data_IF_212654004865
#
_entry.id   IF_212654004865
#
_cell.length_a   1.000
_cell.length_b   1.000
_cell.length_c   1.000
_cell.angle_alpha   90.00
_cell.angle_beta   90.00
_cell.angle_gamma   90.00
#
_symmetry.space_group_name_H-M   'P 1'
#
loop_
_entity.id
_entity.type
_entity.pdbx_description
1 polymer ?
#
# COMPACT_ATOMS: atom_id res chain seq x y z
N UNK A 1 34.83 9.35 -14.48
CA UNK A 1 34.40 9.85 -13.46
C UNK A 1 32.87 10.64 -13.69
N UNK A 2 32.95 11.53 -14.31
CA UNK A 2 31.06 12.28 -14.61
C UNK A 2 30.28 11.48 -14.78
N UNK A 3 30.26 10.59 -15.82
CA UNK A 3 29.01 9.84 -16.51
C UNK A 3 28.48 8.95 -14.32
N UNK A 4 29.59 8.22 -13.43
CA UNK A 4 29.06 7.55 -12.89
C UNK A 4 29.10 8.37 -11.73
N UNK A 5 29.06 10.09 -11.85
CA UNK A 5 28.56 10.54 -11.35
C UNK A 5 26.78 10.98 -11.47
N UNK A 6 26.90 11.46 -13.17
CA UNK A 6 25.70 11.73 -13.14
C UNK A 6 24.86 10.06 -13.00
N UNK A 7 25.37 8.90 -13.57
CA UNK A 7 24.68 7.72 -12.83
C UNK A 7 23.45 7.80 -11.75
N UNK A 8 24.86 7.97 -10.53
CA UNK A 8 24.17 8.04 -8.91
C UNK A 8 23.22 9.09 -8.96
N UNK A 9 23.04 10.13 -9.67
CA UNK A 9 22.32 11.50 -9.60
C UNK A 9 20.86 10.96 -10.15
N UNK A 10 21.05 10.48 -11.38
CA UNK A 10 19.97 10.12 -11.63
C UNK A 10 19.25 8.61 -11.11
N UNK A 11 19.78 7.81 -10.66
CA UNK A 11 19.27 6.54 -9.45
C UNK A 11 18.76 7.17 -8.53
N UNK A 12 19.23 8.31 -7.78
CA UNK A 12 18.71 9.04 -6.74
C UNK A 12 17.08 9.77 -6.83
N UNK A 13 17.28 10.48 -8.51
CA UNK A 13 16.41 10.89 -8.90
C UNK A 13 15.31 10.50 -8.82
N UNK A 14 15.15 9.32 -9.56
CA UNK A 14 14.31 7.79 -9.42
C UNK A 14 13.76 7.74 -8.13
N UNK A 15 14.56 7.09 -7.00
CA UNK A 15 14.33 6.58 -6.55
C UNK A 15 13.36 8.12 -5.17
N UNK A 16 14.01 8.85 -5.42
CA UNK A 16 13.43 10.38 -4.87
C UNK A 16 11.66 10.43 -5.07
N UNK A 17 11.59 10.05 -6.47
CA UNK A 17 10.28 10.32 -7.10
C UNK A 17 9.55 9.41 -6.55
N UNK A 18 9.52 8.12 -6.75
CA UNK A 18 9.35 6.80 -6.61
C UNK A 18 8.85 6.87 -5.30
N UNK A 19 9.91 7.44 -4.36
CA UNK A 19 9.37 7.43 -2.99
C UNK A 19 8.36 8.49 -2.22
N UNK A 20 8.05 9.66 -3.56
CA UNK A 20 7.09 10.30 -3.26
C UNK A 20 5.38 9.76 -3.37
N UNK A 21 5.71 9.04 -4.63
CA UNK A 21 4.37 8.26 -4.29
C UNK A 21 3.91 7.70 -3.83
N UNK A 22 4.78 6.84 -2.84
CA UNK A 22 4.55 6.03 -1.96
C UNK A 22 4.13 7.01 -0.63
N UNK A 23 5.05 8.31 -0.74
CA UNK A 23 4.53 9.31 0.22
C UNK A 23 3.51 9.83 -0.10
N UNK A 24 2.82 9.66 -0.55
CA UNK A 24 1.41 10.28 -0.95
C UNK A 24 0.24 9.44 -0.73
N UNK A 25 0.33 8.20 -0.94
CA UNK A 25 -0.47 7.38 -0.65
C UNK A 25 -0.44 7.57 1.06
N UNK A 26 0.85 7.55 1.59
CA UNK A 26 0.83 7.51 3.34
C UNK A 26 0.34 8.48 3.76
N UNK A 27 0.27 9.72 3.27
CA UNK A 27 -0.36 10.87 3.57
C UNK A 27 -2.15 11.14 3.40
N UNK A 28 -2.90 10.50 2.54
CA UNK A 28 -3.94 10.62 2.34
C UNK A 28 -4.43 9.40 3.63
N UNK A 29 -3.58 8.68 3.58
CA UNK A 29 -4.41 7.40 4.95
C UNK A 29 -4.37 7.81 5.62
N UNK A 30 -3.07 8.56 6.00
CA UNK A 30 -3.00 9.12 7.95
C UNK A 30 -3.32 10.40 8.03
N UNK A 31 -4.08 11.04 7.01
CA UNK A 31 -4.87 12.21 6.86
C UNK A 31 -6.23 11.54 7.61
N UNK A 32 -6.53 10.99 7.03
CA UNK A 32 -8.11 10.71 6.92
C UNK A 32 -8.10 10.50 9.08
N UNK A 33 -7.33 9.26 9.32
CA UNK A 33 -7.15 9.35 10.92
C UNK A 33 -7.31 10.34 11.90
N UNK A 34 -6.52 11.40 11.25
CA UNK A 34 -6.44 12.75 11.95
C UNK A 34 -7.40 13.84 12.23
N UNK A 35 -8.19 13.76 10.84
CA UNK A 35 -8.75 14.97 10.39
C UNK A 35 -10.27 14.33 10.40
N UNK A 36 -10.79 13.69 10.45
CA UNK A 36 -11.66 12.69 10.54
C UNK A 36 -13.04 13.63 11.85
N UNK A 37 -12.38 14.14 12.93
CA UNK A 37 -12.95 14.65 14.16
C UNK A 37 -13.26 16.28 13.52
N UNK A 38 -11.61 16.82 12.69
CA UNK A 38 -12.51 17.87 11.94
C UNK A 38 -13.13 18.42 10.83
N UNK A 39 -13.03 17.35 9.98
CA UNK A 39 -13.78 16.93 9.03
C UNK A 39 -15.77 16.96 9.35
N UNK A 40 -15.74 16.29 10.58
CA UNK A 40 -17.44 16.22 11.53
C UNK A 40 -17.52 17.29 11.70
N UNK A 41 -16.49 18.43 12.40
CA UNK A 41 -16.83 19.79 13.09
C UNK A 41 -17.50 20.72 11.95
N UNK A 42 -17.22 20.40 10.29
CA UNK A 42 -17.29 21.49 9.38
C UNK A 42 -18.10 21.04 8.82
N UNK A 43 -17.97 19.73 8.42
CA UNK A 43 -19.11 19.30 7.65
C UNK A 43 -20.85 18.72 8.18
N UNK A 44 -20.75 18.59 9.46
CA UNK A 44 -21.93 18.44 10.28
C UNK A 44 -21.96 16.36 10.22
N UNK A 45 -20.64 16.05 9.69
CA UNK A 45 -20.62 13.92 9.69
C UNK A 45 -20.72 13.83 11.01
N UNK A 46 -21.72 12.85 11.13
CA UNK A 46 -21.66 12.26 12.65
C UNK A 46 -21.17 11.17 12.87
N UNK A 47 -20.00 11.34 13.52
CA UNK A 47 -18.68 10.27 13.88
C UNK A 47 -19.88 8.78 13.67
N UNK A 48 -19.24 7.75 12.84
CA UNK A 48 -19.54 6.24 13.44
C UNK A 48 -20.51 6.75 12.15
N UNK A 49 -21.35 7.33 11.65
CA UNK A 49 -21.95 7.19 10.29
C UNK A 49 -21.69 6.25 9.24
N UNK A 50 -22.81 5.63 8.51
CA UNK A 50 -22.60 5.69 7.38
C UNK A 50 -21.91 6.29 6.43
N UNK A 51 -22.51 7.72 6.57
CA UNK A 51 -21.95 8.85 5.61
C UNK A 51 -20.30 8.81 5.93
N UNK A 52 -19.96 8.98 7.51
CA UNK A 52 -18.44 8.99 7.26
C UNK A 52 -17.48 7.54 6.36
N UNK A 53 -18.31 6.83 7.11
CA UNK A 53 -18.10 5.30 6.01
C UNK A 53 -17.73 5.49 4.80
N UNK A 54 -18.72 5.86 4.52
CA UNK A 54 -19.21 5.91 3.08
C UNK A 54 -17.86 7.22 2.01
N UNK A 55 -17.28 8.59 3.01
CA UNK A 55 -16.62 9.28 2.35
C UNK A 55 -15.46 8.88 2.59
N UNK A 56 -15.14 7.75 3.62
CA UNK A 56 -13.93 7.50 4.12
C UNK A 56 -12.99 6.46 2.66
N UNK A 57 -14.32 5.94 2.18
CA UNK A 57 -13.77 4.65 1.77
C UNK A 57 -14.28 4.52 0.13
N UNK A 58 -14.86 6.08 -0.25
CA UNK A 58 -15.23 6.15 -1.57
C UNK A 58 -13.83 6.01 -2.19
N UNK A 59 -12.71 6.68 -1.64
CA UNK A 59 -10.95 6.49 -2.63
C UNK A 59 -10.73 5.56 -2.71
N UNK A 60 -11.37 4.11 -2.25
CA UNK A 60 -10.72 2.80 -2.40
C UNK A 60 -11.77 2.33 -3.90
N UNK A 61 -12.45 2.77 -4.01
CA UNK A 61 -13.06 2.78 -5.40
C UNK A 61 -12.69 3.66 -6.55
N UNK A 62 -11.59 4.66 -6.16
CA UNK A 62 -10.95 5.20 -7.00
C UNK A 62 -9.62 4.48 -7.27
N UNK A 63 -9.16 3.78 -6.17
CA UNK A 63 -8.00 2.54 -6.36
C UNK A 63 -8.47 2.10 -7.33
N UNK A 64 -9.56 1.20 -7.06
CA UNK A 64 -10.30 -0.23 -7.99
C UNK A 64 -9.93 0.62 -9.50
N UNK A 65 -11.00 1.68 -9.85
CA UNK A 65 -10.90 2.24 -11.07
C UNK A 65 -9.46 2.84 -11.82
N UNK A 66 -8.28 3.05 -10.90
CA UNK A 66 -7.14 3.30 -11.48
C UNK A 66 -6.00 2.21 -11.55
N UNK A 67 -6.89 1.00 -10.81
CA UNK A 67 -5.48 -0.11 -11.01
C UNK A 67 -6.05 -0.73 -12.38
N UNK A 68 -7.45 -0.49 -12.93
CA UNK A 68 -7.90 -1.04 -13.95
C UNK A 68 -7.55 -0.68 -15.33
N UNK A 69 -7.47 0.94 -15.01
CA UNK A 69 -6.94 1.89 -16.12
C UNK A 69 -4.94 1.62 -16.15
N UNK A 70 -4.87 1.58 -15.04
CA UNK A 70 -3.15 1.42 -15.12
C UNK A 70 -2.65 0.87 -16.03
N UNK A 71 -2.65 -0.37 -16.19
CA UNK A 71 -2.29 -1.18 -17.44
C UNK A 71 -2.30 -0.68 -18.91
N UNK A 72 -3.34 -0.21 -19.20
CA UNK A 72 -3.98 0.56 -20.38
C UNK A 72 -2.75 1.72 -20.39
N UNK A 73 -3.16 2.49 -19.20
CA UNK A 73 -1.91 3.49 -19.25
C UNK A 73 -0.21 3.33 -19.48
N UNK A 74 -0.03 2.69 -18.38
CA UNK A 74 1.44 2.60 -18.69
C UNK A 74 1.87 1.66 -20.24
N UNK A 75 0.75 1.74 -20.54
CA UNK A 75 1.52 0.41 -21.68
C UNK A 75 1.17 1.10 -23.19
N UNK A 76 0.21 2.15 -23.35
CA UNK A 76 -0.32 3.14 -24.47
C UNK A 76 0.72 4.31 -24.14
N UNK A 77 0.89 4.97 -22.75
CA UNK A 77 1.56 6.32 -22.56
C UNK A 77 2.68 6.31 -21.97
N UNK A 78 3.19 5.09 -21.96
CA UNK A 78 4.49 4.83 -21.12
C UNK A 78 4.20 4.93 -19.15
N UNK A 79 5.56 4.40 -18.68
CA UNK A 79 5.56 4.48 -17.37
C UNK A 79 5.18 5.55 -16.41
N UNK A 80 6.11 6.37 -17.37
CA UNK A 80 6.99 7.98 -16.75
C UNK A 80 5.56 9.13 -16.84
N UNK A 81 4.74 8.98 -17.79
CA UNK A 81 3.49 9.41 -18.62
C UNK A 81 2.06 9.28 -17.53
N UNK A 82 2.52 7.81 -17.03
CA UNK A 82 1.02 7.05 -16.15
C UNK A 82 1.89 7.80 -14.74
N UNK A 83 3.05 8.24 -13.85
CA UNK A 83 3.24 8.78 -13.14
C UNK A 83 2.85 10.43 -12.86
N UNK A 84 3.30 11.07 -13.88
CA UNK A 84 2.72 12.51 -14.06
C UNK A 84 0.78 12.64 -14.04
N UNK A 85 0.58 11.13 -14.53
CA UNK A 85 -1.13 11.63 -14.44
C UNK A 85 -1.25 11.31 -13.20
N UNK A 86 -1.10 10.35 -12.46
CA UNK A 86 -1.37 10.22 -11.14
C UNK A 86 -0.72 11.17 -10.00
N UNK A 87 0.27 12.28 -10.70
CA UNK A 87 0.56 13.28 -9.24
C UNK A 87 -0.30 14.39 -9.69
N UNK A 88 -0.64 14.51 -11.31
CA UNK A 88 -1.61 15.54 -11.53
C UNK A 88 -2.75 15.09 -10.69
N UNK A 89 -3.42 14.11 -10.38
CA UNK A 89 -4.69 13.75 -9.95
C UNK A 89 -4.51 14.05 -8.61
N UNK A 90 -3.90 13.82 -7.94
CA UNK A 90 -3.55 13.72 -7.06
C UNK A 90 -3.43 15.26 -6.34
N UNK A 91 -2.69 16.22 -7.54
CA UNK A 91 -2.39 17.46 -6.92
C UNK A 91 -3.92 18.31 -7.34
N UNK A 92 -4.65 18.38 -8.42
CA UNK A 92 -5.93 18.57 -8.42
C UNK A 92 -7.10 18.14 -7.29
N UNK A 93 -7.20 16.50 -6.91
CA UNK A 93 -8.11 16.40 -5.34
C UNK A 93 -7.61 17.03 -4.08
N UNK A 94 -6.52 17.10 -4.16
CA UNK A 94 -6.26 17.44 -3.15
C UNK A 94 -6.06 19.80 -3.05
N UNK A 95 -5.88 19.95 -4.00
CA UNK A 95 -5.97 21.36 -4.07
C UNK A 95 -7.34 22.11 -3.84
N UNK A 96 -8.51 21.29 -4.90
CA UNK A 96 -9.68 21.79 -4.40
C UNK A 96 -10.29 21.41 -3.30
N UNK A 97 -10.03 20.21 -2.66
CA UNK A 97 -9.92 19.98 -1.30
C UNK A 97 -9.74 20.86 -0.12
N UNK A 98 -8.72 21.35 -0.40
CA UNK A 98 -8.14 22.32 0.25
C UNK A 98 -8.68 24.23 0.56
N UNK A 99 -9.76 23.94 -1.09
CA UNK A 99 -11.10 25.17 -0.94
C UNK A 99 -12.14 24.69 0.09
N UNK A 100 -12.26 23.54 0.72
CA UNK A 100 -13.78 23.67 1.46
C UNK A 100 -14.80 23.37 1.03
N UNK A 101 -14.65 22.63 -0.57
CA UNK A 101 -16.04 22.97 -1.48
C UNK A 101 -17.07 22.24 -0.63
N UNK A 102 -18.30 22.06 -1.00
CA UNK A 102 -19.64 21.21 -0.46
C UNK A 102 -19.15 19.98 -0.15
N UNK A 103 -20.12 18.79 0.43
CA UNK A 103 -19.57 17.55 0.58
C UNK A 103 -19.41 16.81 -0.34
N UNK A 104 -20.44 17.13 -1.29
CA UNK A 104 -20.76 16.31 -2.38
C UNK A 104 -19.57 16.12 -3.45
N UNK A 105 -18.56 17.72 -3.43
CA UNK A 105 -16.93 17.82 -4.47
C UNK A 105 -16.13 17.65 -3.54
N UNK A 106 -16.24 17.48 -2.27
CA UNK A 106 -14.87 16.75 -2.04
C UNK A 106 -15.15 15.77 -1.51
N UNK A 107 -16.38 14.80 -1.60
CA UNK A 107 -15.93 13.49 -2.00
C UNK A 107 -15.97 12.59 -3.25
N UNK A 108 -16.22 13.72 -4.48
CA UNK A 108 -15.47 13.62 -5.81
C UNK A 108 -13.84 13.64 -5.67
N UNK A 109 -13.45 14.31 -4.94
CA UNK A 109 -11.97 14.72 -5.13
C UNK A 109 -11.30 13.51 -3.91
N UNK A 110 -11.82 13.00 -3.41
CA UNK A 110 -11.59 11.37 -2.62
C UNK A 110 -11.73 10.80 -3.58
N UNK A 111 -12.34 10.81 -4.70
CA UNK A 111 -12.01 9.56 -5.79
C UNK A 111 -11.54 9.93 -6.29
N UNK A 112 -11.09 11.07 -7.06
CA UNK A 112 -9.78 11.64 -7.87
C UNK A 112 -8.54 11.54 -7.19
N UNK A 113 -8.60 11.52 -6.04
CA UNK A 113 -7.42 11.33 -5.30
C UNK A 113 -6.83 9.54 -5.39
N UNK A 114 -7.48 8.99 -4.94
CA UNK A 114 -7.81 7.13 -5.11
C UNK A 114 -7.79 6.64 -6.75
N UNK A 115 -7.75 7.14 -7.48
CA UNK A 115 -7.71 7.00 -8.84
C UNK A 115 -6.20 7.38 -9.18
N UNK A 116 -5.67 8.64 -8.50
CA UNK A 116 -4.28 8.72 -8.44
C UNK A 116 -3.50 7.76 -7.46
N UNK A 117 -4.11 7.32 -6.64
CA UNK A 117 -3.02 6.16 -5.91
C UNK A 117 -3.08 4.64 -6.90
N UNK A 118 -4.48 4.76 -7.09
CA UNK A 118 -4.66 3.02 -7.78
C UNK A 118 -3.34 3.16 -9.05
N UNK A 119 -3.28 4.36 -9.91
CA UNK A 119 -2.26 4.25 -10.72
C UNK A 119 -0.78 4.10 -10.41
N UNK A 120 -0.67 5.13 -9.27
CA UNK A 120 0.65 5.20 -8.70
C UNK A 120 0.98 3.75 -8.08
N UNK A 121 0.45 2.86 -7.32
CA UNK A 121 0.61 2.05 -6.62
C UNK A 121 1.37 0.73 -7.67
N UNK A 122 0.49 0.84 -8.96
CA UNK A 122 1.06 -0.05 -10.28
C UNK A 122 1.88 0.25 -10.89
N UNK A 123 1.77 1.61 -11.30
CA UNK A 123 3.25 2.25 -12.22
C UNK A 123 4.33 2.29 -11.26
N UNK A 124 4.53 2.81 -10.42
CA UNK A 124 5.90 2.91 -9.61
C UNK A 124 6.39 1.90 -9.25
N UNK A 125 6.15 0.48 -8.54
CA UNK A 125 7.08 -0.44 -8.61
C UNK A 125 7.26 -1.11 -10.08
N UNK A 126 6.17 -1.03 -10.84
CA UNK A 126 6.97 -1.29 -12.51
C UNK A 126 7.78 -0.17 -13.05
N UNK A 127 7.51 1.02 -12.78
CA UNK A 127 8.95 2.03 -13.08
C UNK A 127 10.23 1.55 -12.42
N UNK A 128 10.08 1.61 -11.24
CA UNK A 128 11.37 1.31 -10.58
C UNK A 128 12.17 0.07 -10.88
N UNK A 129 11.25 -1.18 -11.03
CA UNK A 129 11.55 -2.77 -11.55
C UNK A 129 12.73 -2.51 -13.12
N UNK A 130 11.91 -1.70 -13.51
CA UNK A 130 12.63 -1.24 -15.55
C UNK A 130 13.97 -0.72 -15.24
N UNK A 131 13.74 0.76 -14.43
CA UNK A 131 14.54 1.76 -14.64
C UNK A 131 15.71 1.51 -13.24
N UNK A 132 15.75 0.62 -12.21
CA UNK A 132 16.47 0.75 -11.04
C UNK A 132 17.79 -0.35 -11.74
N UNK A 133 18.97 -0.27 -11.35
CA UNK A 133 19.92 -0.77 -11.59
C UNK A 133 19.29 -2.40 -10.88
N UNK A 134 19.99 -3.75 -11.48
CA UNK A 134 19.70 -5.04 -11.27
C UNK A 134 20.24 -5.22 -9.59
N UNK A 135 21.14 -4.31 -9.19
CA UNK A 135 21.89 -4.53 -7.45
C UNK A 135 20.91 -3.81 -6.44
N UNK A 136 20.49 -2.70 -7.03
CA UNK A 136 19.88 -1.75 -5.74
C UNK A 136 17.87 -2.23 -5.73
N UNK A 137 17.31 -3.20 -7.16
CA UNK A 137 15.66 -2.86 -7.36
C UNK A 137 15.32 -3.42 -6.01
N UNK A 138 15.25 -4.61 -5.09
CA UNK A 138 14.97 -4.53 -4.36
C UNK A 138 14.66 -3.53 -3.20
N UNK A 139 16.05 -2.91 -3.09
CA UNK A 139 15.99 -1.88 -1.94
C UNK A 139 15.15 -0.49 -2.85
N UNK A 140 15.16 -0.47 -3.75
CA UNK A 140 13.94 0.71 -4.26
C UNK A 140 12.54 -0.11 -3.81
N UNK A 141 12.13 -0.69 -4.02
CA UNK A 141 11.21 -1.28 -4.22
C UNK A 141 10.27 -1.37 -2.62
N UNK A 142 11.49 -1.56 -1.59
CA UNK A 142 11.71 -1.25 0.12
C UNK A 142 11.74 0.19 0.13
N UNK A 143 11.86 0.87 0.00
CA UNK A 143 11.92 2.68 -0.14
C UNK A 143 10.50 3.47 -0.51
N UNK A 144 9.65 2.07 -1.55
CA UNK A 144 8.53 2.56 -1.39
C UNK A 144 7.31 2.28 -0.58
N UNK A 145 7.32 1.28 -0.18
CA UNK A 145 7.28 0.85 1.40
C UNK A 145 7.08 2.23 2.54
N UNK A 146 8.46 1.91 2.93
CA UNK A 146 9.24 2.65 3.87
C UNK A 146 7.94 4.18 3.65
N UNK A 147 8.08 5.03 2.36
CA UNK A 147 7.66 6.01 2.15
C UNK A 147 6.53 5.94 2.15
N UNK A 148 5.44 5.07 1.92
CA UNK A 148 3.76 5.51 2.52
C UNK A 148 3.72 5.08 4.36
N UNK A 149 4.40 4.56 4.58
CA UNK A 149 4.53 4.27 6.54
C UNK A 149 4.97 6.17 6.70
N UNK A 150 5.93 6.39 6.48
CA UNK A 150 6.73 7.54 6.78
C UNK A 150 5.86 8.92 6.37
N UNK A 151 4.66 8.83 5.27
CA UNK A 151 3.91 9.31 5.01
C UNK A 151 2.19 9.46 5.94
N UNK A 152 2.18 8.54 6.01
CA UNK A 152 0.86 8.32 7.38
C UNK A 152 1.78 8.91 8.69
N UNK A 153 2.93 8.70 8.90
CA UNK A 153 3.35 9.18 10.45
C UNK A 153 3.49 10.54 9.72
N UNK A 154 4.36 11.23 9.06
CA UNK A 154 3.90 12.50 8.39
C UNK A 154 2.93 13.46 8.82
N UNK A 155 1.83 13.09 7.84
CA UNK A 155 0.67 13.83 8.21
C UNK A 155 0.11 13.45 9.35
N UNK A 156 0.29 12.72 10.01
CA UNK A 156 -0.34 12.74 11.64
C UNK A 156 0.10 14.04 12.28
N UNK A 157 1.72 13.47 12.13
CA UNK A 157 2.15 14.58 13.20
C UNK A 157 2.31 15.94 12.74
N UNK A 158 2.12 16.76 12.07
CA UNK A 158 2.00 17.86 11.13
C UNK A 158 0.04 18.14 11.56
N UNK A 159 -0.74 17.10 11.59
CA UNK A 159 -2.11 17.43 11.40
C UNK A 159 -2.36 17.60 13.25
N UNK A 160 -1.55 16.95 14.10
CA UNK A 160 -1.66 16.89 15.57
C UNK A 160 -1.34 18.41 16.14
N UNK A 161 -0.18 19.25 15.44
CA UNK A 161 0.32 20.35 15.72
C UNK A 161 -0.75 21.47 15.02
N UNK A 162 -1.13 21.40 14.18
CA UNK A 162 -2.08 22.37 13.32
C UNK A 162 -3.22 22.26 14.25
N UNK A 163 -3.66 21.16 14.76
CA UNK A 163 -5.03 20.97 15.93
C UNK A 163 -4.62 21.94 16.87
N UNK A 164 -3.03 21.25 17.87
CA UNK A 164 -3.29 21.88 18.16
C UNK A 164 -2.82 23.59 18.82
N UNK A 165 -2.56 23.88 17.98
CA UNK A 165 -2.62 25.25 17.34
C UNK A 165 -3.66 26.57 16.87
N UNK A 166 -4.50 25.46 16.02
CA UNK A 166 -5.77 26.51 15.51
C UNK A 166 -7.12 25.47 15.59
N UNK A 167 -6.82 24.74 16.50
CA UNK A 167 -7.69 23.84 16.97
C UNK A 167 -8.74 23.07 15.60
N UNK A 168 -9.75 22.75 15.60
CA UNK A 168 -10.70 22.15 14.53
C UNK A 168 -11.52 23.17 13.89
N UNK A 169 -11.03 23.66 13.37
CA UNK A 169 -11.29 25.01 12.24
C UNK A 169 -11.35 24.99 10.95
N UNK A 170 -11.73 25.61 10.23
CA UNK A 170 -11.53 25.63 8.31
C UNK A 170 -10.18 25.70 8.25
N UNK A 171 -9.48 26.65 8.95
CA UNK A 171 -7.99 26.89 8.66
C UNK A 171 -7.18 25.68 9.19
N UNK A 172 -7.61 25.06 9.81
CA UNK A 172 -6.90 24.23 9.80
C UNK A 172 -7.10 22.81 9.36
N UNK A 173 -8.08 22.24 8.76
CA UNK A 173 -8.33 21.62 7.56
C UNK A 173 -7.71 21.97 6.30
N UNK A 174 -8.01 23.33 6.29
CA UNK A 174 -7.19 23.80 4.47
C UNK A 174 -5.51 23.51 4.75
N UNK A 175 -5.33 24.16 6.09
CA UNK A 175 -3.86 23.46 6.20
C UNK A 175 -3.32 22.07 5.98
N UNK A 176 -4.15 21.01 6.68
CA UNK A 176 -3.89 19.52 6.39
C UNK A 176 -3.93 19.08 5.09
N UNK A 177 -5.07 19.93 4.08
CA UNK A 177 -4.90 19.57 2.50
C UNK A 177 -3.84 20.07 1.61
N UNK A 178 -3.95 21.49 2.72
CA UNK A 178 -2.37 21.70 1.52
C UNK A 178 -1.27 21.27 1.64
N UNK A 179 -0.87 20.41 2.88
CA UNK A 179 0.63 19.64 3.00
C UNK A 179 0.57 18.77 1.85
N UNK A 180 -0.81 18.14 1.57
CA UNK A 180 -1.08 16.96 0.65
C UNK A 180 -0.84 17.71 -0.37
N UNK A 181 -1.22 18.84 -1.57
CA UNK A 181 -0.73 19.37 -2.00
C UNK A 181 0.55 19.81 -2.48
N UNK A 182 1.48 20.08 -1.22
CA UNK A 182 2.21 20.08 -1.57
C UNK A 182 3.32 19.41 -2.06
N UNK A 183 3.31 18.26 -1.47
CA UNK A 183 3.83 16.75 -1.75
C UNK A 183 3.74 16.58 -3.17
N UNK A 184 2.25 16.82 -3.40
CA UNK A 184 1.47 16.38 -4.83
C UNK A 184 1.59 17.03 -6.04
N UNK A 185 2.27 18.42 -5.55
CA UNK A 185 3.23 19.45 -6.86
C UNK A 185 4.33 18.76 -6.87
N UNK A 186 5.13 18.58 -5.57
CA UNK A 186 6.37 18.28 -5.61
C UNK A 186 6.62 17.22 -6.58
N UNK A 187 5.59 15.82 -6.55
CA UNK A 187 6.20 14.78 -7.38
C UNK A 187 5.25 15.12 -8.89
N UNK A 188 4.38 15.69 -9.28
CA UNK A 188 4.32 16.36 -10.21
C UNK A 188 5.55 16.95 -11.16
N UNK A 189 6.04 18.05 -10.49
CA UNK A 189 7.26 18.32 -11.46
C UNK A 189 8.26 17.58 -10.85
N UNK A 190 8.73 17.00 -9.87
CA UNK A 190 9.30 16.01 -10.43
C UNK A 190 9.29 14.55 -11.53
N UNK A 191 8.25 14.20 -11.51
CA UNK A 191 7.85 12.94 -12.59
C UNK A 191 8.34 14.24 -13.74
N UNK A 192 8.71 14.85 -14.31
CA UNK A 192 9.07 15.76 -15.90
C UNK A 192 10.46 15.39 -15.84
N UNK A 193 10.89 15.03 -14.64
CA UNK A 193 12.44 15.17 -14.71
C UNK A 193 12.92 13.33 -14.93
N UNK A 194 12.31 12.68 -14.90
CA UNK A 194 12.09 11.14 -15.04
C UNK A 194 12.93 10.63 -16.20
N UNK A 195 13.66 9.72 -16.65
CA UNK A 195 13.94 9.33 -17.88
C UNK A 195 12.33 8.17 -18.12
N UNK A 196 12.39 7.95 -19.51
CA UNK A 196 11.40 6.91 -20.43
C UNK A 196 11.28 5.67 -19.36
N UNK A 197 11.15 4.58 -19.50
CA UNK A 197 11.39 3.38 -19.16
C UNK A 197 11.76 2.95 -20.21
N UNK A 198 12.91 2.20 -20.29
CA UNK A 198 14.05 1.75 -21.50
C UNK A 198 13.04 0.50 -21.99
N UNK A 199 12.50 -0.64 -21.23
CA UNK A 199 11.33 -1.58 -21.55
C UNK A 199 10.31 -0.66 -22.44
N UNK A 200 9.90 0.19 -21.97
CA UNK A 200 8.51 0.44 -22.72
C UNK A 200 9.19 1.56 -24.24
N UNK A 201 10.01 1.82 -24.29
CA UNK A 201 10.81 1.89 -25.33
C UNK A 201 11.11 0.98 -26.28
N UNK A 202 11.45 -0.37 -25.89
CA UNK A 202 11.89 -1.26 -26.72
C UNK A 202 10.54 -1.97 -27.35
N UNK A 203 9.76 -1.94 -26.26
CA UNK A 203 8.15 -2.28 -26.76
C UNK A 203 7.35 -1.75 -27.93
N UNK A 204 8.11 -0.40 -28.10
CA UNK A 204 7.91 0.81 -28.85
C UNK A 204 8.70 0.69 -30.00
N UNK A 205 9.10 0.04 -30.67
CA UNK A 205 10.75 0.12 -31.71
C UNK A 205 11.02 1.14 -31.72
N UNK A 206 11.58 1.58 -30.70
CA UNK A 206 12.37 2.88 -30.30
C UNK A 206 13.81 2.51 -29.35
N UNK A 207 14.94 1.18 -30.26
CA UNK A 207 15.63 1.29 -29.44
C UNK A 207 16.81 1.88 -29.44
N UNK A 208 16.74 2.87 -30.42
CA UNK A 208 17.82 3.96 -30.03
C UNK A 208 17.74 4.96 -28.86
N UNK A 209 16.23 5.62 -28.95
CA UNK A 209 16.65 6.30 -27.54
C UNK A 209 16.14 5.11 -26.50
N UNK A 210 15.62 3.85 -26.28
CA UNK A 210 16.43 2.84 -25.23
C UNK A 210 17.70 2.77 -24.59
N UNK A 211 18.94 2.73 -25.71
CA UNK A 211 19.82 2.86 -25.45
C UNK A 211 20.72 3.82 -25.07
N UNK A 212 19.94 5.56 -25.59
CA UNK A 212 20.19 6.33 -25.08
C UNK A 212 19.99 6.65 -23.35
N UNK A 213 19.10 5.97 -23.04
CA UNK A 213 18.35 5.83 -21.93
C UNK A 213 19.24 5.34 -20.53
N UNK A 214 19.47 4.00 -21.20
CA UNK A 214 20.25 2.89 -20.59
C UNK A 214 21.59 3.20 -20.71
N UNK A 215 22.12 3.78 -21.00
CA UNK A 215 23.67 4.39 -21.21
C UNK A 215 23.53 5.82 -20.05
N UNK A 216 22.26 6.02 -19.64
CA UNK A 216 22.39 7.11 -18.32
C UNK A 216 21.80 6.47 -17.18
N UNK A 217 21.40 4.80 -17.34
CA UNK A 217 21.14 4.02 -15.97
C UNK A 217 21.86 2.89 -15.99
N UNK A 218 23.40 2.57 -16.63
CA UNK A 218 23.74 1.40 -16.99
C UNK A 218 25.30 1.90 -16.84
N UNK A 219 26.38 0.60 -16.73
CA UNK A 219 27.30 0.89 -17.42
C UNK A 219 27.62 0.56 -18.83
N UNK A 220 28.49 0.64 -19.34
CA UNK A 220 28.03 0.54 -21.07
C UNK A 220 28.38 -1.34 -20.98
N UNK A 221 29.25 -2.08 -20.10
CA UNK A 221 29.24 -3.45 -20.87
C UNK A 221 27.30 -3.89 -20.63
N UNK A 222 27.04 -3.73 -19.76
CA UNK A 222 25.53 -3.87 -19.66
C UNK A 222 24.49 -4.10 -21.00
N UNK A 223 24.63 -2.66 -21.38
CA UNK A 223 23.65 -2.26 -22.13
C UNK A 223 23.25 -2.88 -23.02
N UNK A 224 24.34 -3.27 -24.45
CA UNK A 224 23.96 -4.32 -25.17
C UNK A 224 23.53 -5.71 -24.66
N UNK A 225 23.96 -6.32 -23.73
CA UNK A 225 23.75 -7.70 -22.77
C UNK A 225 21.89 -7.32 -22.58
N UNK A 226 21.70 -6.20 -21.91
CA UNK A 226 20.09 -5.98 -21.75
C UNK A 226 19.36 -5.52 -23.07
N UNK A 227 19.79 -5.15 -23.49
CA UNK A 227 19.12 -4.96 -25.40
C UNK A 227 18.53 -5.97 -26.02
N UNK A 228 19.59 -7.16 -25.81
CA UNK A 228 19.63 -8.25 -26.66
C UNK A 228 18.82 -9.08 -25.93
N UNK A 229 18.92 -9.16 -24.16
CA UNK A 229 17.98 -9.55 -23.29
C UNK A 229 16.51 -9.20 -24.01
N UNK A 230 16.42 -8.14 -23.85
CA UNK A 230 15.08 -7.70 -24.02
C UNK A 230 14.73 -8.19 -25.24
N UNK A 231 15.16 -7.94 -26.70
CA UNK A 231 14.70 -8.37 -27.66
C UNK A 231 14.83 -9.98 -28.14
N UNK A 232 15.39 -10.69 -27.14
CA UNK A 232 14.70 -12.41 -27.55
C UNK A 232 13.65 -12.35 -26.41
N UNK A 233 13.38 -11.52 -25.43
CA UNK A 233 11.83 -11.73 -24.86
C UNK A 233 11.32 -11.94 -25.36
N UNK A 234 10.82 -10.32 -26.19
CA UNK A 234 9.86 -9.79 -26.70
C UNK A 234 9.55 -10.67 -28.25
N UNK A 235 10.59 -11.63 -28.60
CA UNK A 235 10.58 -12.59 -29.82
C UNK A 235 10.33 -13.61 -28.99
N UNK A 236 10.13 -14.41 -27.89
CA UNK A 236 9.98 -15.26 -26.75
C UNK A 236 8.38 -15.36 -26.21
N UNK A 237 7.70 -14.06 -26.20
CA UNK A 237 6.07 -13.75 -25.92
C UNK A 237 5.19 -14.43 -26.94
N UNK A 238 5.75 -15.69 -27.67
CA UNK A 238 4.75 -16.78 -28.42
C UNK A 238 3.82 -17.48 -27.50
N UNK A 239 3.94 -17.19 -26.26
CA UNK A 239 2.50 -17.81 -25.11
C UNK A 239 1.95 -16.76 -25.24
N UNK A 240 1.04 -16.58 -26.27
CA UNK A 240 -0.16 -15.72 -25.97
C UNK A 240 -0.68 -15.77 -24.88
N UNK A 241 -1.12 -14.68 -24.13
CA UNK A 241 -1.10 -14.51 -22.94
C UNK A 241 -2.86 -15.19 -22.62
N UNK A 242 -4.03 -15.57 -23.63
CA UNK A 242 -4.85 -16.27 -23.93
C UNK A 242 -4.32 -17.75 -23.53
N UNK A 243 -2.93 -18.36 -24.22
CA UNK A 243 -3.03 -19.52 -23.92
C UNK A 243 -2.43 -19.90 -22.66
N UNK A 244 -2.10 -18.81 -21.46
CA UNK A 244 -1.94 -19.26 -20.39
C UNK A 244 -2.90 -18.91 -19.52
N UNK A 245 -3.89 -18.10 -19.39
CA UNK A 245 -5.23 -17.96 -19.48
C UNK A 245 -6.54 -19.14 -19.01
N UNK A 246 -6.05 -19.65 -20.26
CA UNK A 246 -6.68 -21.01 -20.43
C UNK A 246 -6.09 -22.10 -19.94
N UNK A 247 -5.09 -22.13 -19.27
CA UNK A 247 -4.30 -23.06 -18.46
C UNK A 247 -5.48 -23.05 -16.85
N UNK A 248 -5.60 -24.52 -16.51
CA UNK A 248 -5.82 -24.44 -14.98
C UNK A 248 -4.94 -23.62 -14.01
N UNK A 249 -3.79 -24.30 -14.29
CA UNK A 249 -2.80 -23.99 -13.07
C UNK A 249 -3.01 -22.55 -12.98
N UNK A 250 -2.96 -21.61 -13.93
CA UNK A 250 -3.11 -19.66 -13.74
C UNK A 250 -4.13 -19.53 -12.74
N UNK A 251 -5.15 -19.72 -12.71
CA UNK A 251 -6.36 -19.25 -11.55
C UNK A 251 -6.36 -20.05 -10.23
N UNK A 252 -5.54 -21.45 -10.21
CA UNK A 252 -5.47 -21.92 -9.08
C UNK A 252 -4.35 -20.81 -8.30
N UNK A 253 -3.37 -20.20 -8.76
CA UNK A 253 -2.32 -19.46 -8.48
C UNK A 253 -2.82 -17.81 -8.40
N UNK A 254 -3.59 -17.75 -9.14
CA UNK A 254 -4.29 -16.76 -9.40
C UNK A 254 -5.32 -16.36 -7.54
N UNK A 255 -6.00 -17.48 -7.69
CA UNK A 255 -6.87 -17.44 -5.89
C UNK A 255 -6.06 -17.49 -4.91
N UNK A 256 -5.34 -17.52 -5.32
CA UNK A 256 -3.42 -17.63 -3.95
C UNK A 256 -3.36 -16.40 -3.57
N UNK A 257 -3.27 -15.43 -4.82
CA UNK A 257 -2.69 -14.41 -4.57
C UNK A 257 -3.77 -13.10 -4.17
N UNK A 258 -5.06 -13.64 -4.65
CA UNK A 258 -6.35 -12.80 -4.62
C UNK A 258 -6.72 -13.12 -2.82
N UNK A 259 -6.46 -14.35 -2.50
CA UNK A 259 -6.80 -14.99 -0.63
C UNK A 259 -5.60 -13.89 0.16
N UNK A 260 -4.76 -13.90 -0.60
CA UNK A 260 -3.54 -13.11 -0.05
C UNK A 260 -4.06 -12.12 0.24
N UNK A 261 -4.34 -11.09 -0.86
CA UNK A 261 -4.61 -9.46 -0.57
C UNK A 261 -5.85 -9.17 0.39
N UNK A 262 -6.95 -10.30 -0.23
CA UNK A 262 -8.67 -10.23 0.96
C UNK A 262 -8.07 -10.30 2.72
N UNK A 263 -7.01 -11.04 2.84
CA UNK A 263 -6.66 -10.91 3.88
C UNK A 263 -5.94 -10.20 4.44
N UNK A 264 -4.83 -9.28 3.84
CA UNK A 264 -3.91 -8.25 3.90
C UNK A 264 -4.92 -7.19 4.51
N UNK A 265 -6.30 -7.31 4.56
CA UNK A 265 -6.79 -6.06 4.32
C UNK A 265 -7.93 -6.50 5.58
N UNK A 266 -8.64 -7.74 5.66
CA UNK A 266 -9.72 -8.03 6.58
C UNK A 266 -8.98 -8.87 8.35
N UNK A 267 -7.35 -8.32 8.12
CA UNK A 267 -6.60 -8.58 9.94
C UNK A 267 -7.10 -7.32 10.36
N UNK A 268 -7.44 -6.31 9.29
CA UNK A 268 -7.58 -5.15 10.02
C UNK A 268 -7.28 -3.71 9.77
N UNK A 269 -5.85 -3.62 9.33
CA UNK A 269 -5.11 -2.48 9.71
C UNK A 269 -5.99 -1.41 8.55
N UNK A 270 -6.43 -1.28 7.82
CA UNK A 270 -6.95 -0.33 7.91
C UNK A 270 -8.27 0.68 9.18
N UNK A 271 -9.13 -0.18 9.38
CA UNK A 271 -9.59 -0.06 10.50
C UNK A 271 -9.12 0.69 11.84
N UNK A 272 -7.61 -0.24 12.23
CA UNK A 272 -6.56 0.39 13.20
C UNK A 272 -5.65 1.86 12.73
N UNK A 273 -5.28 2.20 11.21
CA UNK A 273 -4.54 2.96 10.73
C UNK A 273 -5.96 4.38 10.74
N UNK A 274 -7.20 4.45 10.36
CA UNK A 274 -8.20 5.54 10.45
C UNK A 274 -9.16 5.84 11.53
N UNK A 275 -8.93 4.75 12.19
CA UNK A 275 -9.61 4.82 13.48
C UNK A 275 -9.12 4.82 14.86
N UNK A 276 -7.69 4.37 14.94
CA UNK A 276 -7.25 4.07 16.17
C UNK A 276 -7.05 5.77 16.87
N UNK A 277 -6.86 6.75 16.62
CA UNK A 277 -7.21 8.33 16.93
C UNK A 277 -8.01 8.37 17.68
N UNK A 278 -9.65 8.05 16.91
CA UNK A 278 -10.41 7.74 17.36
C UNK A 278 -11.34 7.06 18.92
N UNK A 279 -10.89 5.72 18.55
CA UNK A 279 -11.07 4.98 19.87
C UNK A 279 -10.56 4.70 20.93
N UNK A 280 -8.78 5.39 20.63
CA UNK A 280 -8.30 5.22 21.42
C UNK A 280 -7.84 7.00 22.47
N UNK A 281 -8.63 7.59 21.95
CA UNK A 281 -8.93 8.97 22.60
C UNK A 281 -10.29 8.41 23.23
N UNK A 282 -11.45 7.65 22.62
CA UNK A 282 -12.51 7.29 23.63
C UNK A 282 -12.30 6.85 24.63
N UNK A 283 -11.04 5.90 24.99
CA UNK A 283 -10.82 5.15 26.27
C UNK A 283 -10.36 6.30 26.78
N UNK A 284 -9.71 7.66 26.54
CA UNK A 284 -9.54 8.13 27.70
C UNK A 284 -7.99 8.50 27.35
N UNK A 285 -6.90 7.88 26.17
CA UNK A 285 -5.70 8.67 26.32
C UNK A 285 -5.65 9.39 25.22
N UNK A 286 -4.41 10.45 25.70
CA UNK A 286 -4.18 11.48 25.13
C UNK A 286 -3.80 11.25 23.52
N UNK A 287 -4.62 12.56 22.86
CA UNK A 287 -4.59 12.45 21.22
C UNK A 287 -2.57 12.09 20.92
N UNK A 288 -1.85 12.78 21.18
CA UNK A 288 -0.36 12.69 20.79
C UNK A 288 -0.03 11.37 21.31
N UNK A 289 -0.72 10.33 22.50
CA UNK A 289 0.34 8.92 22.45
C UNK A 289 -0.47 8.29 21.60
N UNK A 290 -1.62 8.36 21.80
CA UNK A 290 -2.64 7.62 20.96
C UNK A 290 -2.28 7.47 19.25
N UNK A 291 -2.09 8.63 18.80
CA UNK A 291 -2.11 9.08 17.23
C UNK A 291 -0.32 8.97 17.03
N UNK A 292 0.89 9.64 17.81
CA UNK A 292 2.07 9.81 17.46
C UNK A 292 2.33 8.29 17.59
N UNK A 293 2.52 7.87 18.81
CA UNK A 293 3.21 6.66 18.70
C UNK A 293 2.57 5.15 18.03
N UNK A 294 1.24 5.29 17.41
CA UNK A 294 0.84 4.08 16.62
C UNK A 294 1.44 4.62 15.16
N UNK A 295 1.42 5.25 14.86
CA UNK A 295 2.38 5.52 13.47
C UNK A 295 3.75 6.03 13.56
N UNK A 296 4.51 6.28 14.44
CA UNK A 296 5.63 5.51 14.54
C UNK A 296 6.23 4.65 14.78
N UNK A 297 5.17 3.40 15.42
CA UNK A 297 6.04 2.76 15.74
C UNK A 297 5.61 1.43 14.00
N UNK A 298 4.70 2.60 13.43
CA UNK A 298 4.04 1.72 12.05
C UNK A 298 5.81 1.87 10.91
N UNK A 299 6.06 3.47 11.24
CA UNK A 299 7.29 3.66 10.22
C UNK A 299 8.37 2.65 11.07
N UNK A 300 8.75 2.68 12.11
CA UNK A 300 9.88 1.76 12.45
C UNK A 300 9.70 0.50 12.36
N UNK A 301 8.65 0.09 12.36
CA UNK A 301 8.39 -1.73 12.22
C UNK A 301 8.69 -1.88 10.89
N UNK A 302 8.97 -1.09 9.62
CA UNK A 302 9.07 -1.13 8.54
C UNK A 302 10.79 -1.52 7.84
N UNK A 303 11.66 -0.82 9.24
CA UNK A 303 12.92 -1.18 8.86
C UNK A 303 13.22 -3.05 9.01
N UNK A 304 12.74 -3.05 10.12
CA UNK A 304 13.32 -4.98 10.33
C UNK A 304 12.86 -5.91 9.50
N UNK A 305 11.13 -5.35 8.67
CA UNK A 305 10.80 -6.31 7.53
C UNK A 305 11.65 -6.45 6.52
N UNK A 306 12.64 -5.58 6.19
CA UNK A 306 13.41 -5.52 5.00
C UNK A 306 14.51 -6.60 4.99
N UNK A 307 14.97 -6.72 6.11
CA UNK A 307 16.10 -7.76 6.35
C UNK A 307 15.25 -8.88 6.88
N UNK A 308 14.10 -8.99 7.40
CA UNK A 308 13.33 -10.24 7.65
C UNK A 308 12.51 -10.94 6.61
N UNK A 309 12.42 -10.10 5.80
CA UNK A 309 11.53 -10.86 4.45
C UNK A 309 12.81 -12.05 4.28
N UNK A 310 14.41 -11.30 3.89
CA UNK A 310 15.21 -12.20 3.08
C UNK A 310 15.65 -13.16 4.06
N UNK A 311 15.44 -12.77 5.21
CA UNK A 311 16.46 -13.94 6.22
C UNK A 311 15.33 -14.95 6.44
N UNK A 312 14.31 -14.36 7.28
CA UNK A 312 13.14 -15.75 7.19
C UNK A 312 12.38 -16.52 6.36
N UNK A 313 12.11 -15.59 5.50
CA UNK A 313 11.55 -16.38 3.90
C UNK A 313 9.70 -15.81 4.30
N UNK A 314 9.31 -15.71 3.48
CA UNK A 314 7.65 -14.87 3.13
C UNK A 314 7.14 -15.79 4.21
N UNK A 315 6.61 -16.86 3.96
CA UNK A 315 5.63 -17.67 4.68
C UNK A 315 5.77 -17.80 6.06
N UNK A 316 6.97 -18.00 6.42
CA UNK A 316 6.90 -17.96 7.86
C UNK A 316 6.83 -16.81 8.22
N UNK A 317 7.04 -15.29 7.82
CA UNK A 317 6.92 -13.90 8.19
C UNK A 317 5.57 -13.72 8.04
N UNK A 318 5.09 -13.90 7.11
CA UNK A 318 3.24 -13.79 7.16
C UNK A 318 2.55 -14.64 8.34
N UNK A 319 3.32 -15.42 8.75
CA UNK A 319 2.55 -16.51 9.62
C UNK A 319 2.77 -15.99 11.50
N UNK A 320 4.09 -15.49 11.68
CA UNK A 320 4.54 -15.09 12.48
C UNK A 320 3.55 -13.78 12.84
N UNK A 321 3.60 -12.99 11.56
CA UNK A 321 2.85 -11.71 11.47
C UNK A 321 1.42 -11.91 12.26
N UNK A 322 0.79 -12.40 11.78
CA UNK A 322 -1.14 -12.94 11.72
C UNK A 322 -1.05 -13.73 13.12
N UNK A 323 -0.03 -14.20 13.38
CA UNK A 323 0.06 -14.61 15.26
C UNK A 323 0.59 -13.63 16.11
N UNK A 324 0.93 -12.60 15.77
CA UNK A 324 1.10 -11.41 16.68
C UNK A 324 -0.23 -10.64 16.50
N UNK A 325 -0.77 -10.09 15.30
CA UNK A 325 -1.88 -9.49 15.43
C UNK A 325 -2.99 -10.35 16.48
N UNK A 326 -3.17 -11.35 16.18
CA UNK A 326 -4.26 -12.26 16.51
C UNK A 326 -4.45 -12.05 18.30
N UNK A 327 -2.92 -12.55 19.13
CA UNK A 327 -2.93 -12.12 19.84
C UNK A 327 -3.13 -10.71 20.52
N UNK A 328 -2.48 -9.95 20.12
CA UNK A 328 -2.81 -8.20 20.19
C UNK A 328 -4.39 -8.21 19.86
N UNK A 329 -4.90 -8.10 19.36
CA UNK A 329 -6.62 -7.96 18.31
C UNK A 329 -6.99 -8.79 19.70
N UNK A 330 -6.96 -10.11 19.98
CA UNK A 330 -7.63 -10.64 21.08
C UNK A 330 -7.42 -9.55 22.65
N UNK A 331 -6.55 -9.26 22.97
CA UNK A 331 -6.01 -8.60 23.95
C UNK A 331 -6.70 -6.87 23.93
N UNK A 332 -6.89 -6.78 22.79
CA UNK A 332 -7.61 -5.21 22.46
C UNK A 332 -9.13 -5.32 22.59
N UNK A 333 -9.69 -6.73 22.06
CA UNK A 333 -10.93 -6.69 22.90
C UNK A 333 -11.30 -7.46 24.11
N UNK A 334 -10.52 -7.71 24.70
CA UNK A 334 -10.61 -8.30 26.08
C UNK A 334 -10.91 -6.61 26.66
N UNK A 335 -9.77 -5.72 26.59
CA UNK A 335 -9.63 -4.07 26.94
C UNK A 335 -10.60 -3.40 26.93
N UNK A 336 -11.58 -3.59 26.09
CA UNK A 336 -12.56 -2.90 24.79
C UNK A 336 -13.98 -3.23 25.91
N UNK A 337 -14.12 -4.94 26.01
CA UNK A 337 -14.89 -5.21 26.81
C UNK A 337 -14.98 -4.68 28.78
N UNK A 338 -13.50 -4.32 29.04
CA UNK A 338 -13.25 -3.91 30.34
C UNK A 338 -13.87 -2.25 30.69
N UNK A 339 -13.76 -1.88 29.26
CA UNK A 339 -13.67 -0.50 29.31
C UNK A 339 -15.42 -0.07 29.46
N UNK A 340 -15.68 -0.48 28.33
CA UNK A 340 -16.83 0.39 27.50
C UNK A 340 -18.18 -0.72 28.29
N UNK A 341 -18.42 -2.37 28.82
CA UNK A 341 -18.82 -3.24 29.38
C UNK A 341 -18.97 -3.25 30.74
N UNK A 342 -17.58 -3.82 31.39
CA UNK A 342 -17.92 -3.95 32.84
C UNK A 342 -17.60 -2.38 33.40
N UNK A 343 -17.40 -1.80 33.05
CA UNK A 343 -17.09 -0.22 33.53
C UNK A 343 -16.12 -0.27 34.29
N UNK A 344 -15.00 -0.31 34.17
CA UNK A 344 -13.15 -0.72 34.59
C UNK A 344 -12.74 0.66 34.21
N UNK A 345 -12.86 2.03 35.12
CA UNK A 345 -12.42 2.99 35.03
C UNK A 345 -11.13 3.39 35.57
N UNK A 346 -10.54 2.13 35.91
CA UNK A 346 -8.96 2.19 35.58
C UNK A 346 -8.22 2.76 34.60
N UNK A 347 -6.87 3.50 34.65
CA UNK A 347 -5.77 3.46 33.88
C UNK A 347 -5.34 2.45 33.03
N UNK A 348 -5.60 1.24 34.14
CA UNK A 348 -4.58 0.23 33.14
C UNK A 348 -4.98 -0.73 32.11
N UNK A 349 -5.99 -0.85 32.03
CA UNK A 349 -7.13 -1.22 30.72
C UNK A 349 -6.69 -0.49 29.67
N UNK A 350 -6.12 0.84 29.85
CA UNK A 350 -6.00 1.67 28.45
C UNK A 350 -4.34 1.73 28.33
N UNK A 351 -3.81 1.64 29.17
CA UNK A 351 -2.56 1.47 28.70
C UNK A 351 -2.24 0.26 28.34
N UNK A 352 -2.60 -1.31 28.56
CA UNK A 352 -2.41 -2.35 28.04
C UNK A 352 -3.22 -2.36 26.69
N UNK A 353 -4.12 -1.74 26.58
CA UNK A 353 -4.99 -1.49 25.12
C UNK A 353 -3.82 -0.87 24.03
N UNK A 354 -3.44 0.82 24.61
CA UNK A 354 -2.57 0.99 23.69
C UNK A 354 -0.79 0.01 23.64
N UNK A 355 -0.55 -0.45 24.23
CA UNK A 355 0.24 -1.35 24.37
C UNK A 355 -0.24 -2.69 23.17
N UNK A 356 -1.20 -3.20 22.80
CA UNK A 356 -1.67 -3.96 22.09
C UNK A 356 -2.13 -3.80 20.68
N UNK A 357 -1.97 -2.58 20.70
CA UNK A 357 -2.43 -1.74 19.39
C UNK A 357 -0.90 -1.24 19.31
N UNK A 358 0.17 -1.46 19.44
CA UNK A 358 1.83 -0.90 18.99
C UNK A 358 1.68 -2.51 18.78
N UNK A 359 1.51 -3.40 19.18
CA UNK A 359 2.43 -4.93 19.11
C UNK A 359 1.44 -5.29 17.81
N UNK A 360 -0.06 -4.99 17.77
CA UNK A 360 -0.45 -5.60 16.13
C UNK A 360 0.12 -4.45 15.23
N UNK A 361 0.23 -3.72 15.27
CA UNK A 361 1.22 -2.21 14.24
C UNK A 361 2.34 -3.00 13.76
N UNK A 362 2.95 -3.46 14.72
CA UNK A 362 4.42 -3.80 14.57
C UNK A 362 4.04 -5.36 14.04
N UNK A 363 3.36 -6.14 14.32
CA UNK A 363 3.02 -7.67 13.87
C UNK A 363 2.68 -7.38 12.24
N UNK A 364 1.90 -6.44 11.63
CA UNK A 364 1.32 -5.72 10.68
C UNK A 364 2.60 -5.21 9.70
N UNK A 365 2.94 -4.58 10.33
CA UNK A 365 4.29 -3.47 9.68
C UNK A 365 5.54 -4.39 8.97
N UNK A 366 5.74 -5.26 9.72
CA UNK A 366 7.42 -6.00 9.88
C UNK A 366 6.33 -7.58 9.16
N UNK A 367 5.45 -7.44 8.45
CA UNK A 367 5.18 -8.88 7.64
C UNK A 367 3.80 -8.32 6.68
N UNK A 368 3.09 -8.58 6.99
CA UNK A 368 1.83 -8.25 5.91
C UNK A 368 1.42 -7.12 5.15
N UNK A 369 2.23 -6.20 5.83
CA UNK A 369 2.08 -4.91 4.66
C UNK A 369 2.95 -5.25 3.48
N UNK A 370 4.39 -5.31 3.46
CA UNK A 370 4.76 -5.33 2.04
C UNK A 370 4.88 -7.31 1.95
N UNK A 371 5.23 -8.25 2.88
CA UNK A 371 5.00 -9.78 2.60
C UNK A 371 4.20 -9.92 1.33
N UNK A 372 2.96 -9.77 1.51
CA UNK A 372 2.04 -10.18 0.71
C UNK A 372 2.18 -9.13 -0.92
N UNK A 373 2.26 -8.20 -0.91
CA UNK A 373 2.71 -7.85 -2.03
C UNK A 373 4.10 -8.23 -2.93
N UNK A 374 4.78 -8.35 -2.07
CA UNK A 374 5.93 -9.54 -2.84
C UNK A 374 5.87 -10.96 -3.12
N UNK A 375 4.95 -11.50 -2.26
CA UNK A 375 4.48 -13.14 -2.46
C UNK A 375 3.83 -13.02 -4.19
N UNK A 376 2.71 -12.21 -4.18
CA UNK A 376 1.89 -11.25 -5.05
C UNK A 376 2.80 -11.38 -6.38
N UNK A 377 3.88 -10.92 -6.34
CA UNK A 377 5.02 -10.25 -7.62
C UNK A 377 5.74 -11.49 -7.54
N UNK A 378 6.04 -12.58 -6.90
CA UNK A 378 7.11 -13.81 -6.62
C UNK A 378 5.95 -14.87 -7.64
N UNK A 379 4.88 -15.28 -7.55
CA UNK A 379 3.99 -16.47 -7.38
C UNK A 379 3.51 -16.39 -9.10
N UNK A 380 3.49 -15.14 -9.89
CA UNK A 380 2.97 -15.33 -11.09
C UNK A 380 4.08 -15.12 -11.99
N UNK A 381 3.64 -16.27 -13.23
CA UNK A 381 4.38 -16.25 -14.37
C UNK A 381 4.75 -15.07 -14.84
N UNK A 382 5.88 -14.77 -15.70
CA UNK A 382 6.54 -13.15 -16.32
C UNK A 382 5.09 -12.78 -17.46
N UNK A 383 4.79 -13.70 -17.92
CA UNK A 383 3.71 -13.82 -19.05
C UNK A 383 2.44 -13.11 -18.90
N UNK A 384 1.87 -13.03 -17.63
CA UNK A 384 0.83 -13.19 -16.99
C UNK A 384 0.82 -11.87 -15.51
N UNK A 385 2.10 -11.74 -15.19
CA UNK A 385 2.00 -11.26 -13.91
C UNK A 385 1.64 -9.94 -13.64
N UNK A 386 1.80 -8.77 -15.16
CA UNK A 386 0.44 -7.85 -14.80
C UNK A 386 -0.81 -7.73 -14.80
N UNK A 387 -1.47 -8.69 -15.08
CA UNK A 387 -2.58 -9.19 -15.10
C UNK A 387 -2.80 -9.92 -13.97
N UNK A 388 -2.28 -10.75 -13.61
CA UNK A 388 -2.28 -11.09 -11.97
C UNK A 388 -2.49 -10.55 -10.82
N UNK A 389 -1.21 -8.91 -10.91
CA UNK A 389 -1.22 -8.32 -10.33
C UNK A 389 -2.10 -7.29 -10.12
N UNK A 390 -3.16 -6.95 -11.45
CA UNK A 390 -4.13 -6.11 -11.53
C UNK A 390 -4.89 -6.63 -10.84
N UNK A 391 -5.33 -7.85 -11.07
CA UNK A 391 -6.49 -8.96 -10.42
C UNK A 391 -6.66 -8.45 -9.08
N UNK A 392 -5.10 -8.99 -8.41
CA UNK A 392 -5.01 -9.00 -6.94
C UNK A 392 -4.81 -7.91 -6.08
N UNK A 393 -4.89 -6.84 -7.15
CA UNK A 393 -4.86 -5.22 -6.85
C UNK A 393 -6.11 -4.63 -5.95
N UNK A 394 -7.16 -5.31 -7.52
CA UNK A 394 -8.25 -4.58 -7.46
C UNK A 394 -9.06 -5.53 -6.05
N UNK A 395 -8.98 -6.43 -5.90
CA UNK A 395 -9.43 -7.02 -4.51
C UNK A 395 -8.92 -6.35 -3.52
N UNK A 396 -7.77 -6.33 -3.48
CA UNK A 396 -6.75 -5.38 -2.18
C UNK A 396 -7.97 -4.31 -2.16
N UNK A 397 -8.05 -3.20 -3.18
CA UNK A 397 -8.99 -1.95 -2.73
C UNK A 397 -10.38 -2.58 -2.55
N UNK A 398 -11.14 -3.53 -3.43
CA UNK A 398 -12.26 -3.97 -2.74
C UNK A 398 -12.43 -4.33 -1.39
N UNK A 399 -11.65 -4.96 -1.01
CA UNK A 399 -11.35 -5.33 0.50
C UNK A 399 -10.88 -3.98 1.62
N UNK A 400 -10.26 -3.01 1.26
CA UNK A 400 -10.29 -1.83 1.76
C UNK A 400 -11.42 -0.98 1.84
N UNK A 401 -12.60 -0.78 0.43
CA UNK A 401 -13.34 -0.08 0.70
C UNK A 401 -14.46 -0.93 1.28
N UNK A 402 -14.87 -2.41 1.69
CA UNK A 402 -15.38 -3.06 3.02
C UNK A 402 -15.09 -2.61 3.99
N UNK A 403 -14.05 -2.89 4.58
CA UNK A 403 -13.24 -2.54 5.84
C UNK A 403 -13.43 -1.04 6.20
N UNK A 404 -12.74 0.16 5.15
CA UNK A 404 -13.05 1.41 5.69
C UNK A 404 -14.50 1.54 5.83
N UNK A 405 -15.99 1.04 5.35
CA UNK A 405 -16.73 1.75 5.10
C UNK A 405 -17.73 1.22 6.18
N UNK A 406 -17.47 0.13 6.85
CA UNK A 406 -18.26 -0.72 7.70
C UNK A 406 -17.46 -0.65 9.04
N UNK A 407 -16.36 -0.94 9.51
CA UNK A 407 -15.65 -0.99 10.48
C UNK A 407 -16.08 0.04 11.65
N UNK A 408 -16.03 1.85 11.76
CA UNK A 408 -16.71 2.39 12.21
C UNK A 408 -18.39 1.96 12.88
N UNK A 409 -19.10 1.50 12.00
CA UNK A 409 -19.79 1.41 11.64
C UNK A 409 -20.35 0.35 12.64
N UNK A 410 -19.70 -0.56 12.73
CA UNK A 410 -19.54 -1.86 13.50
C UNK A 410 -18.91 -1.79 14.78
N UNK A 411 -17.93 -0.59 15.05
CA UNK A 411 -17.41 -0.32 16.20
C UNK A 411 -18.38 0.71 17.14
N UNK A 412 -19.43 1.19 16.51
CA UNK A 412 -20.23 2.08 17.19
C UNK A 412 -21.52 1.44 16.95
N UNK A 413 -21.74 0.32 16.53
CA UNK A 413 -23.16 -0.53 16.78
C UNK A 413 -23.28 -1.14 18.41
N UNK A 414 -23.54 -0.36 19.68
CA UNK A 414 -23.72 -0.82 20.65
C UNK A 414 -22.40 -1.13 21.60
N UNK A 415 -22.31 -1.25 22.82
CA UNK A 415 -21.02 -1.84 23.96
C UNK A 415 -20.72 -2.77 22.96
N UNK A 416 -21.00 -3.53 22.33
CA UNK A 416 -20.72 -4.93 21.73
C UNK A 416 -19.31 -4.56 20.40
N UNK A 417 -19.85 -3.58 20.05
CA UNK A 417 -19.30 -3.05 18.51
C UNK A 417 -17.73 -3.10 18.51
N UNK A 418 -17.07 -2.75 19.19
CA UNK A 418 -15.46 -2.72 19.05
C UNK A 418 -14.93 -4.13 19.81
N UNK A 419 -15.36 -5.21 21.22
CA UNK A 419 -15.05 -6.04 21.26
C UNK A 419 -15.14 -7.13 20.02
N UNK A 420 -16.57 -7.35 19.87
CA UNK A 420 -16.71 -8.42 18.32
C UNK A 420 -16.07 -8.15 16.89
N UNK A 421 -15.88 -6.50 16.93
CA UNK A 421 -14.90 -6.26 15.27
C UNK A 421 -13.94 -7.13 15.60
N UNK A 422 -12.87 -6.30 17.08
CA UNK A 422 -11.70 -6.88 17.27
C UNK A 422 -11.39 -8.12 17.05
N UNK A 423 -12.27 -8.87 17.93
CA UNK A 423 -12.17 -10.39 17.57
C UNK A 423 -12.41 -11.15 16.40
N UNK A 424 -13.30 -10.53 15.90
CA UNK A 424 -13.74 -11.20 14.05
C UNK A 424 -12.28 -11.19 13.46
N UNK A 425 -11.65 -9.77 13.53
CA UNK A 425 -10.24 -9.58 13.02
C UNK A 425 -9.19 -10.41 13.26
N UNK A 426 -8.72 -10.87 14.74
CA UNK A 426 -8.32 -11.72 15.08
C UNK A 426 -8.51 -13.49 14.56
N UNK A 427 -9.72 -13.83 14.71
CA UNK A 427 -10.61 -14.73 13.97
C UNK A 427 -10.36 -14.85 12.30
N UNK A 428 -10.00 -13.61 11.44
CA UNK A 428 -9.52 -13.53 10.33
C UNK A 428 -8.07 -13.67 10.03
N UNK A 429 -7.11 -13.41 11.20
CA UNK A 429 -5.93 -13.92 11.34
C UNK A 429 -5.94 -15.43 11.40
N UNK A 430 -6.47 -15.87 12.33
CA UNK A 430 -5.89 -17.70 12.53
C UNK A 430 -6.26 -18.21 11.21
N UNK A 431 -7.62 -18.08 10.62
CA UNK A 431 -7.74 -17.99 9.33
C UNK A 431 -6.69 -18.26 8.07
N UNK A 432 -6.55 -16.96 8.39
CA UNK A 432 -5.39 -16.55 7.04
C UNK A 432 -4.03 -17.39 7.40
N UNK A 433 -3.53 -18.07 8.72
CA UNK A 433 -2.58 -18.67 9.41
C UNK A 433 -2.94 -20.62 8.68
N UNK A 434 -4.31 -20.39 8.79
CA UNK A 434 -4.58 -21.64 8.01
C UNK A 434 -3.98 -22.21 6.77
N UNK A 435 -4.53 -20.86 5.49
CA UNK A 435 -4.33 -20.85 4.47
C UNK A 435 -2.84 -20.71 4.02
N UNK A 436 -2.13 -20.03 4.47
CA UNK A 436 -0.92 -19.50 4.56
C UNK A 436 -0.11 -20.92 4.62
N UNK A 437 -0.21 -21.70 5.84
CA UNK A 437 0.42 -23.33 5.88
C UNK A 437 -0.22 -24.36 4.36
N UNK A 438 -1.47 -24.06 4.11
CA UNK A 438 -2.25 -25.24 3.57
C UNK A 438 -1.69 -25.06 1.63
N UNK A 439 -1.63 -23.31 1.22
CA UNK A 439 -1.99 -23.59 0.05
C UNK A 439 -0.66 -22.22 -0.26
N UNK A 440 0.07 -21.66 0.26
CA UNK A 440 0.95 -20.37 -0.07
C UNK A 440 2.47 -21.11 0.02
N UNK A 441 3.25 -20.89 -0.97
CA UNK A 441 4.75 -21.49 -1.03
C UNK A 441 5.63 -20.54 -0.43
N UNK A 442 6.92 -21.42 0.06
CA UNK A 442 7.86 -20.36 0.26
C UNK A 442 8.30 -20.25 -0.96
N UNK A 443 8.95 -18.55 -1.11
CA UNK A 443 9.42 -17.57 -2.37
C UNK A 443 11.04 -17.67 -2.12
N UNK A 444 11.15 -17.04 -1.17
CA UNK A 444 12.26 -17.16 -0.64
C UNK A 444 13.68 -18.05 -1.48
N UNK A 445 14.57 -16.94 -1.98
CA UNK A 445 15.75 -17.90 -2.72
C UNK A 445 15.44 -18.67 -4.14
N UNK A 446 14.18 -18.98 -4.61
CA UNK A 446 13.86 -19.19 -5.77
C UNK A 446 13.57 -18.16 -6.95
N UNK A 447 14.14 -18.86 -8.19
CA UNK A 447 13.94 -17.85 -9.02
C UNK A 447 12.54 -17.99 -10.05
N UNK A 448 12.25 -17.20 -10.59
CA UNK A 448 10.86 -16.53 -11.06
C UNK A 448 10.57 -17.91 -11.96
N UNK A 449 11.65 -18.25 -13.14
CA UNK A 449 11.58 -19.73 -14.04
C UNK A 449 11.39 -20.78 -13.39
N UNK A 450 11.49 -21.08 -12.38
CA UNK A 450 11.80 -22.44 -10.95
C UNK A 450 9.84 -22.60 -10.88
N UNK A 451 9.63 -21.62 -10.34
CA UNK A 451 8.54 -21.65 -9.40
C UNK A 451 7.35 -21.57 -10.83
N UNK A 452 7.92 -21.06 -12.30
CA UNK A 452 6.65 -21.06 -13.29
C UNK A 452 7.02 -22.62 -13.67
N UNK A 453 7.95 -23.31 -13.85
CA UNK A 453 8.41 -24.80 -14.40
C UNK A 453 7.67 -25.48 -13.10
N UNK A 454 8.16 -25.62 -11.84
CA UNK A 454 6.94 -26.02 -11.02
C UNK A 454 6.03 -25.83 -10.92
N UNK A 455 4.96 -24.92 -11.09
CA UNK A 455 3.47 -24.83 -11.47
C UNK A 455 2.89 -25.48 -12.80
N UNK A 456 3.68 -25.38 -13.97
CA UNK A 456 3.71 -26.09 -15.31
C UNK A 456 3.85 -27.69 -15.22
N UNK A 457 4.86 -28.37 -14.40
CA UNK A 457 4.66 -29.71 -14.00
C UNK A 457 3.56 -29.74 -13.25
N UNK A 458 2.94 -29.36 -12.63
CA UNK A 458 1.55 -29.87 -11.89
C UNK A 458 1.57 -29.65 -10.61
N UNK A 459 2.83 -29.23 -9.89
CA UNK A 459 3.15 -29.15 -8.60
C UNK A 459 2.24 -29.25 -7.57
N UNK A 460 2.22 -29.17 -6.23
CA UNK A 460 1.08 -28.48 -5.37
C UNK A 460 1.54 -27.02 -5.14
N UNK A 461 0.28 -26.52 -5.05
CA UNK A 461 0.98 -25.23 -4.79
C UNK A 461 2.32 -24.62 -3.56
N UNK A 462 1.45 -25.82 -2.36
CA UNK A 462 2.59 -25.22 -1.37
C UNK A 462 4.28 -25.48 -1.61
N UNK A 463 4.17 -26.61 -2.76
CA UNK A 463 5.33 -26.78 -2.96
C UNK A 463 6.25 -26.09 -4.07
N UNK A 464 5.98 -24.74 -4.43
CA UNK A 464 6.01 -24.49 -6.13
C UNK A 464 7.72 -24.08 -5.86
N UNK A 465 8.16 -23.40 -4.48
CA UNK A 465 9.67 -23.12 -4.09
C UNK A 465 10.25 -24.23 -3.82
N UNK A 466 9.74 -25.70 -4.27
CA UNK A 466 10.55 -26.33 -3.82
C UNK A 466 11.94 -27.01 -5.25
#
# INVERSE_FOLDING_TARGET
MEAQKEYKRIVFLIAIIAALGGLLFGLDQGFIANAGKTLDHIYNMAPGSIAEGKFNAILAYGGILGTICSGFFTRYFGRKNTLLIAGFSFLMGALVSSLLPPLNILTACRFILGFGVGLASFATPLYLAETAPKDIRGAMSSLFQLMITFGIFLICLVNVVIVEVSGHTKISLTLMFSVITLFAFLMFLGCFFLPKSPRWLMMKDREGEAREVLARLRNKDEIDREIQEMSQNDKQESHSVKQVLSKGFFWKILIVGVVIQMFQQLVGINAMIYYAPSFLQGAGLNIILAGLAVFFVNFLSTFPAIRWVEKWGRKKLLTVGALTMAAALVVVAICFYAIDIAGVHSEFPKYILLIACLVYIFGFACSWGPVAWIICSEIFPQNVREFGMTITTIVNWTFVWIVVAYSNVIMDAGVWGKPMIFISYAIFCMIAIVFLKLFVPETKGVSLEKIEDNLISGKKLRNLGQ
#
